data_IF_173430935153
#
_entry.id   IF_173430935153
#
_cell.length_a   1.000
_cell.length_b   1.000
_cell.length_c   1.000
_cell.angle_alpha   90.00
_cell.angle_beta   90.00
_cell.angle_gamma   90.00
#
_symmetry.space_group_name_H-M   'P 1'
#
loop_
_entity.id
_entity.type
_entity.pdbx_description
1 polymer ?
#
# COMPACT_ATOMS: atom_id res chain seq x y z
N UNK A 1 22.00 -11.59 3.79
CA UNK A 1 21.75 -11.39 2.45
C UNK A 1 20.51 -9.72 2.51
N UNK A 2 20.67 -9.32 1.61
CA UNK A 2 20.00 -7.52 1.74
C UNK A 2 19.13 -7.78 0.45
N UNK A 3 18.15 -6.93 1.50
CA UNK A 3 16.57 -6.66 0.64
C UNK A 3 16.26 -5.23 0.51
N UNK A 4 16.10 -4.29 -1.00
CA UNK A 4 15.28 -3.51 -1.28
C UNK A 4 13.61 -3.23 -1.13
N UNK A 5 13.60 -2.06 0.04
CA UNK A 5 12.12 -1.90 0.08
C UNK A 5 12.16 -0.40 -1.07
N UNK A 6 11.63 -0.50 -2.03
CA UNK A 6 11.62 -0.05 -3.26
C UNK A 6 10.07 0.99 -3.15
N UNK A 7 10.21 1.84 -1.91
CA UNK A 7 8.84 3.00 -1.55
C UNK A 7 9.70 4.10 -1.15
N UNK A 8 9.43 5.41 -1.88
CA UNK A 8 9.16 7.03 -1.84
C UNK A 8 8.75 7.14 -0.56
N UNK A 9 7.72 6.49 -0.28
CA UNK A 9 6.80 6.88 0.98
C UNK A 9 7.53 6.52 1.95
N UNK A 10 7.44 7.24 3.36
CA UNK A 10 8.22 7.03 4.86
C UNK A 10 7.09 6.57 5.34
N UNK A 11 5.86 6.74 5.41
CA UNK A 11 5.09 5.75 6.24
C UNK A 11 5.18 4.48 5.96
N UNK A 12 5.04 4.25 4.31
CA UNK A 12 4.69 2.91 4.10
C UNK A 12 6.39 2.48 4.42
N UNK A 13 7.55 2.74 4.05
CA UNK A 13 8.80 2.07 4.70
C UNK A 13 8.58 1.53 6.22
N UNK A 14 8.10 2.76 6.80
CA UNK A 14 8.25 2.15 8.16
C UNK A 14 7.18 0.87 8.77
N UNK A 15 6.19 1.16 8.08
CA UNK A 15 4.98 -0.01 8.08
C UNK A 15 5.25 -1.36 7.47
N UNK A 16 6.32 -1.12 6.68
CA UNK A 16 6.66 -2.78 6.05
C UNK A 16 7.78 -3.13 6.62
N UNK A 17 8.93 -1.99 7.31
CA UNK A 17 10.30 -2.81 7.93
C UNK A 17 9.15 -3.22 9.60
N UNK A 18 8.57 -2.89 10.52
CA UNK A 18 7.96 -3.48 10.86
C UNK A 18 6.90 -5.00 10.80
N UNK A 19 7.06 -5.34 9.29
CA UNK A 19 6.05 -6.19 8.93
C UNK A 19 6.63 -7.14 8.61
N UNK A 20 7.75 -7.21 7.67
CA UNK A 20 8.85 -7.93 7.32
C UNK A 20 9.88 -8.19 8.46
N UNK A 21 10.47 -7.96 9.46
CA UNK A 21 11.27 -7.34 10.08
C UNK A 21 11.45 -8.47 11.03
N UNK A 22 10.04 -9.56 11.50
CA UNK A 22 10.13 -10.55 12.39
C UNK A 22 9.61 -11.49 11.29
N UNK A 23 9.74 -11.66 10.23
CA UNK A 23 9.32 -12.94 9.08
C UNK A 23 10.44 -12.99 8.61
N UNK A 24 11.16 -12.04 8.19
CA UNK A 24 12.17 -12.10 6.60
C UNK A 24 13.71 -12.30 7.67
N UNK A 25 14.66 -12.94 7.93
CA UNK A 25 15.65 -12.53 8.25
C UNK A 25 17.28 -12.13 7.23
N UNK A 26 16.85 -11.07 7.02
CA UNK A 26 17.42 -10.03 6.02
C UNK A 26 17.81 -8.55 6.46
N UNK A 27 18.36 -8.14 5.95
CA UNK A 27 19.18 -6.25 6.14
C UNK A 27 18.12 -5.78 5.16
N UNK A 28 17.31 -5.11 5.82
CA UNK A 28 15.99 -4.17 5.16
C UNK A 28 16.60 -2.93 5.01
N UNK A 29 16.79 -2.55 3.31
CA UNK A 29 17.66 -1.64 2.80
C UNK A 29 15.86 -0.26 2.50
N UNK A 30 16.06 0.82 2.10
CA UNK A 30 15.04 1.67 2.16
C UNK A 30 15.90 2.13 1.05
N UNK A 31 14.93 3.12 -0.09
CA UNK A 31 15.95 3.80 -1.06
C UNK A 31 16.68 4.53 -1.16
N UNK A 32 16.56 5.42 0.10
CA UNK A 32 17.22 6.51 1.05
C UNK A 32 18.82 5.58 1.33
N UNK A 33 19.05 4.27 1.71
CA UNK A 33 19.85 3.55 1.89
C UNK A 33 21.21 3.84 0.76
N UNK A 34 20.48 3.99 -0.55
CA UNK A 34 20.96 3.82 -1.83
C UNK A 34 21.51 4.91 -2.53
N UNK A 35 22.16 4.93 -3.71
CA UNK A 35 22.41 5.59 -4.58
C UNK A 35 21.25 6.10 -4.91
N UNK A 36 20.88 7.73 -5.05
CA UNK A 36 19.73 8.20 -5.78
C UNK A 36 19.94 7.56 -7.23
N UNK A 37 18.23 7.31 -7.74
CA UNK A 37 18.35 7.34 -9.31
C UNK A 37 16.64 7.79 -9.71
N UNK A 38 16.13 8.05 -10.92
CA UNK A 38 15.11 8.72 -10.95
C UNK A 38 13.91 7.89 -10.95
N UNK A 39 12.72 8.36 -10.45
CA UNK A 39 11.57 7.81 -10.25
C UNK A 39 11.06 7.62 -11.93
N UNK A 40 10.92 5.86 -11.72
CA UNK A 40 9.91 5.56 -13.08
C UNK A 40 8.46 5.76 -12.23
N UNK A 41 7.65 6.59 -13.69
CA UNK A 41 6.30 6.50 -13.57
C UNK A 41 5.36 5.56 -13.29
N UNK A 42 4.31 5.39 -12.36
CA UNK A 42 3.47 4.28 -12.02
C UNK A 42 2.15 4.65 -13.49
N UNK A 43 2.72 3.46 -14.31
CA UNK A 43 1.74 3.59 -15.96
C UNK A 43 1.47 2.15 -15.92
N UNK A 44 1.14 1.44 -15.16
CA UNK A 44 0.50 0.37 -14.26
C UNK A 44 -1.62 0.67 -14.61
N UNK A 45 -2.19 -0.53 -15.05
CA UNK A 45 -3.60 -0.21 -15.04
C UNK A 45 -3.97 -0.73 -13.67
N UNK A 46 -3.29 -1.64 -13.29
CA UNK A 46 -3.50 -2.54 -11.99
C UNK A 46 -2.09 -1.83 -10.84
N UNK A 47 -2.42 -2.39 -9.93
CA UNK A 47 -1.74 -2.34 -8.50
C UNK A 47 -0.30 -3.40 -8.99
N UNK A 48 -0.90 -4.83 -9.38
CA UNK A 48 0.47 -5.33 -9.05
C UNK A 48 1.08 -5.05 -10.65
N UNK A 49 0.61 -4.09 -11.56
CA UNK A 49 1.55 -3.90 -12.46
C UNK A 49 2.54 -2.42 -11.68
N UNK A 50 2.17 -1.43 -11.13
CA UNK A 50 2.55 -0.66 -10.47
C UNK A 50 3.68 -1.00 -9.90
N UNK A 51 2.93 -1.78 -9.10
CA UNK A 51 3.91 -2.47 -8.01
C UNK A 51 5.29 -3.49 -8.71
N UNK A 52 5.85 -4.14 -9.86
CA UNK A 52 6.44 -4.74 -10.46
C UNK A 52 7.07 -3.47 -11.01
N UNK A 53 6.56 -2.48 -12.02
CA UNK A 53 7.61 -1.31 -12.43
C UNK A 53 8.54 -0.79 -11.17
N UNK A 54 8.00 -0.67 -9.84
CA UNK A 54 9.26 0.03 -9.13
C UNK A 54 10.03 -1.08 -8.64
N UNK A 55 9.09 -2.82 -8.27
CA UNK A 55 10.39 -3.21 -8.08
C UNK A 55 11.75 -3.91 -8.92
N UNK A 56 10.66 -3.89 -10.46
CA UNK A 56 12.22 -4.43 -11.31
C UNK A 56 13.10 -3.29 -11.46
N UNK A 57 12.43 -1.77 -11.52
CA UNK A 57 13.37 -0.69 -11.21
C UNK A 57 14.88 -0.74 -10.34
N UNK A 58 14.35 -1.37 -9.15
CA UNK A 58 14.47 -1.25 -7.94
C UNK A 58 15.76 -2.28 -7.79
N UNK A 59 15.35 -3.41 -8.54
CA UNK A 59 16.86 -4.54 -8.37
C UNK A 59 17.85 -4.58 -9.81
N UNK A 60 17.08 -3.86 -10.92
CA UNK A 60 17.87 -3.77 -12.11
C UNK A 60 19.40 -2.49 -11.66
N UNK A 61 18.77 -1.58 -11.24
CA UNK A 61 19.94 -0.03 -10.29
C UNK A 61 20.38 -0.22 -9.49
N UNK A 62 19.96 -1.71 -8.57
CA UNK A 62 20.78 -2.11 -7.12
C UNK A 62 21.98 -3.19 -7.29
N UNK A 63 21.36 -4.05 -8.18
CA UNK A 63 21.57 -5.46 -8.02
C UNK A 63 21.55 -6.53 -6.88
N UNK A 64 20.43 -6.34 -6.20
CA UNK A 64 19.70 -6.51 -5.10
C UNK A 64 18.30 -7.14 -5.75
N UNK A 65 17.40 -7.96 -4.70
CA UNK A 65 16.20 -8.40 -4.52
C UNK A 65 15.78 -7.03 -4.03
N UNK A 66 14.48 -6.60 -4.99
CA UNK A 66 13.69 -5.54 -4.31
C UNK A 66 12.41 -6.24 -4.23
N UNK A 67 11.64 -5.39 -3.23
CA UNK A 67 10.04 -5.70 -2.55
C UNK A 67 9.83 -4.24 -2.97
N UNK A 68 8.17 -3.97 -3.39
CA UNK A 68 7.49 -3.11 -4.08
C UNK A 68 6.08 -3.46 -3.39
N UNK A 69 5.61 -2.44 -3.04
CA UNK A 69 3.76 -2.49 -2.83
C UNK A 69 3.35 -1.21 -4.09
N UNK A 70 2.24 -1.52 -4.42
CA UNK A 70 1.11 -0.77 -5.07
C UNK A 70 0.18 -0.94 -3.88
N UNK A 71 -0.82 0.45 -3.44
CA UNK A 71 -2.41 -0.10 -2.80
C UNK A 71 -2.83 1.22 -2.92
N UNK A 72 -4.19 0.66 -2.76
CA UNK A 72 -5.16 2.47 -2.54
C UNK A 72 -6.53 2.01 -1.96
N UNK A 73 -7.38 2.68 -1.95
CA UNK A 73 -8.81 2.72 -1.90
C UNK A 73 -9.49 2.56 -2.78
N UNK A 74 -10.27 1.30 -2.92
CA UNK A 74 -11.29 1.07 -3.98
C UNK A 74 -12.83 1.58 -3.71
N UNK A 75 -13.69 2.08 -3.95
CA UNK A 75 -14.82 2.89 -3.67
C UNK A 75 -16.02 2.25 -4.01
N UNK A 76 -16.70 1.43 -3.81
CA UNK A 76 -17.76 0.38 -4.82
C UNK A 76 -18.62 1.79 -5.95
N UNK A 77 -19.12 2.61 -4.77
CA UNK A 77 -20.05 3.60 -5.46
C UNK A 77 -19.68 4.56 -6.62
N UNK A 78 -18.42 4.64 -6.87
CA UNK A 78 -17.10 5.15 -7.54
C UNK A 78 -16.54 4.30 -8.51
N UNK A 79 -16.82 2.77 -8.55
CA UNK A 79 -16.73 1.73 -9.43
C UNK A 79 -15.09 1.45 -9.19
N UNK A 80 -14.63 1.33 -8.22
CA UNK A 80 -13.40 0.53 -7.78
C UNK A 80 -12.60 2.12 -7.73
N UNK A 81 -12.75 3.41 -8.54
CA UNK A 81 -11.94 4.62 -7.95
C UNK A 81 -12.03 5.10 -6.42
N UNK A 82 -10.70 5.68 -6.03
CA UNK A 82 -9.54 6.40 -6.94
C UNK A 82 -8.39 4.98 -7.44
N UNK A 83 -8.93 3.79 -6.83
CA UNK A 83 -7.78 2.66 -7.02
C UNK A 83 -6.09 3.32 -6.93
N UNK A 84 -5.34 2.52 -8.28
CA UNK A 84 -4.04 3.04 -9.10
C UNK A 84 -3.88 4.47 -8.73
N UNK A 85 -4.91 5.27 -8.46
CA UNK A 85 -5.20 6.74 -8.55
C UNK A 85 -4.98 7.43 -7.13
N UNK A 86 -4.96 6.53 -6.15
CA UNK A 86 -5.17 6.87 -4.62
C UNK A 86 -4.25 7.81 -4.08
N UNK A 87 -3.31 7.79 -4.34
CA UNK A 87 -2.37 8.73 -3.97
C UNK A 87 -2.00 10.12 -4.98
N UNK A 88 -3.12 10.32 -5.73
CA UNK A 88 -2.71 11.49 -6.90
C UNK A 88 -4.23 11.95 -7.23
N UNK A 89 -5.39 11.01 -6.52
CA UNK A 89 -6.73 11.41 -6.96
C UNK A 89 -7.26 12.66 -7.01
N UNK A 90 -6.76 13.78 -6.22
CA UNK A 90 -7.04 15.25 -6.09
C UNK A 90 -6.42 16.12 -7.21
N UNK A 91 -5.55 15.33 -8.30
CA UNK A 91 -4.66 15.65 -9.43
C UNK A 91 -3.17 16.59 -8.65
N UNK A 92 -3.35 17.39 -9.79
CA UNK A 92 -1.90 18.44 -9.62
C UNK A 92 -2.15 18.95 -7.92
N UNK A 93 -1.20 18.51 -6.94
CA UNK A 93 -1.08 18.96 -5.54
C UNK A 93 -1.42 18.27 -4.94
N UNK A 94 -1.75 17.42 -5.05
CA UNK A 94 -2.77 16.17 -4.22
C UNK A 94 -1.66 15.90 -3.10
N UNK A 95 -2.65 16.23 -1.53
CA UNK A 95 -2.23 15.64 -0.56
C UNK A 95 -3.36 14.77 0.27
N UNK A 96 -3.06 14.05 1.01
CA UNK A 96 -3.73 13.00 1.87
C UNK A 96 -5.34 13.69 2.05
N UNK A 97 -5.16 15.05 2.33
CA UNK A 97 -6.38 15.61 3.28
C UNK A 97 -7.07 16.12 1.62
N UNK A 98 -7.05 16.48 0.66
CA UNK A 98 -7.40 16.74 -0.57
C UNK A 98 -7.88 15.72 -1.03
N UNK A 99 -7.29 14.41 -1.15
CA UNK A 99 -7.85 13.06 -1.59
C UNK A 99 -8.84 12.85 -1.07
N UNK A 100 -8.51 12.77 -0.01
CA UNK A 100 -9.71 12.02 1.17
C UNK A 100 -11.00 13.03 1.40
N UNK A 101 -10.99 14.64 0.93
CA UNK A 101 -12.10 15.58 1.17
C UNK A 101 -12.20 15.00 -0.36
N UNK A 102 -12.08 15.04 -1.54
CA UNK A 102 -12.62 15.11 -2.61
C UNK A 102 -13.32 13.22 -2.79
N UNK A 103 -13.00 12.61 -2.28
CA UNK A 103 -13.53 11.01 -2.11
C UNK A 103 -15.14 11.21 -1.01
N UNK A 104 -14.91 11.63 -0.28
CA UNK A 104 -16.14 12.55 0.20
C UNK A 104 -17.46 13.23 -0.25
N UNK A 105 -16.83 13.73 -0.86
CA UNK A 105 -17.86 15.01 -1.31
C UNK A 105 -18.33 14.21 -2.67
N UNK A 106 -17.64 13.25 -3.61
CA UNK A 106 -18.14 12.87 -4.82
C UNK A 106 -19.06 11.45 -4.12
N UNK A 107 -18.87 11.07 -2.89
CA UNK A 107 -20.13 10.11 -2.09
C UNK A 107 -20.57 10.86 -1.10
N UNK A 108 -20.73 12.17 -1.24
CA UNK A 108 -22.00 12.31 -0.23
C UNK A 108 -22.86 12.47 -0.04
N UNK A 109 -23.86 12.30 -1.37
CA UNK A 109 -25.55 11.96 -1.61
C UNK A 109 -25.40 10.13 -1.27
N UNK A 110 -24.24 9.45 -1.47
CA UNK A 110 -24.30 8.14 -1.50
C UNK A 110 -25.12 7.40 -0.26
N UNK A 111 -26.01 6.87 0.03
CA UNK A 111 -27.00 6.11 1.23
C UNK A 111 -25.67 5.03 2.18
N UNK A 112 -25.57 5.06 3.18
CA UNK A 112 -24.92 4.63 3.99
C UNK A 112 -24.38 3.10 3.66
N UNK A 113 -25.58 2.05 3.19
CA UNK A 113 -26.05 0.77 2.66
C UNK A 113 -24.96 0.65 1.64
N UNK A 114 -24.56 1.87 1.21
CA UNK A 114 -24.07 1.78 -0.88
C UNK A 114 -22.44 2.00 -0.54
N UNK A 115 -22.45 2.89 0.49
CA UNK A 115 -20.88 3.63 1.19
C UNK A 115 -19.20 2.45 1.14
N UNK A 116 -20.07 0.81 0.46
CA UNK A 116 -18.57 0.20 0.72
C UNK A 116 -17.47 0.16 0.15
N UNK A 117 -16.41 -0.23 0.93
CA UNK A 117 -14.96 0.75 0.01
C UNK A 117 -13.95 -0.98 0.31
N UNK A 118 -13.07 -1.12 -0.13
CA UNK A 118 -12.00 -1.66 0.22
C UNK A 118 -10.46 -1.26 -0.21
N UNK A 119 -9.46 -1.07 0.76
CA UNK A 119 -8.23 -1.41 1.24
C UNK A 119 -7.47 -2.13 -0.03
N UNK A 120 -6.69 -2.16 -0.74
CA UNK A 120 -6.34 -3.04 -1.78
C UNK A 120 -5.27 -2.70 -1.65
N UNK A 121 -3.99 -3.81 -1.36
CA UNK A 121 -2.35 -3.71 -1.75
C UNK A 121 -1.97 -4.87 -2.72
N UNK A 122 -1.47 -4.74 -3.23
CA UNK A 122 0.02 -5.77 -4.35
C UNK A 122 0.72 -5.37 -3.92
N UNK A 123 1.29 -6.50 -3.45
CA UNK A 123 3.16 -6.94 -2.78
C UNK A 123 3.74 -7.75 -3.86
N UNK A 124 5.12 -6.98 -4.26
CA UNK A 124 5.93 -7.86 -5.09
C UNK A 124 7.18 -8.16 -4.93
N UNK A 125 7.94 -9.27 -5.10
CA UNK A 125 9.52 -9.23 -5.25
C UNK A 125 9.88 -9.66 -6.67
N UNK A 126 10.89 -8.94 -6.97
CA UNK A 126 11.76 -9.24 -8.19
C UNK A 126 13.15 -9.25 -7.62
N UNK A 127 13.27 -10.31 -8.29
CA UNK A 127 15.39 -10.43 -7.97
C UNK A 127 16.00 -10.36 -9.15
N UNK A 128 17.27 -9.81 -9.20
CA UNK A 128 18.32 -9.61 -10.21
C UNK A 128 18.09 -10.96 -10.94
N UNK A 129 18.10 -11.77 -10.95
CA UNK A 129 17.98 -13.22 -11.69
C UNK A 129 16.40 -13.78 -12.32
N UNK A 130 15.90 -12.51 -12.21
CA UNK A 130 14.78 -12.62 -13.03
C UNK A 130 13.65 -13.20 -12.53
N UNK A 131 13.61 -13.63 -11.28
CA UNK A 131 12.28 -14.52 -10.30
C UNK A 131 11.15 -13.27 -9.77
N UNK A 132 10.15 -13.61 -10.20
CA UNK A 132 9.05 -12.26 -9.72
C UNK A 132 8.04 -13.30 -9.07
N UNK A 133 7.55 -12.81 -7.91
CA UNK A 133 6.35 -13.27 -6.69
C UNK A 133 5.38 -12.05 -6.48
N UNK A 134 4.68 -12.15 -6.76
CA UNK A 134 3.16 -11.24 -6.12
C UNK A 134 2.50 -12.11 -4.71
N UNK A 135 2.20 -11.34 -4.14
CA UNK A 135 0.86 -11.44 -3.50
C UNK A 135 0.41 -10.36 -2.97
N UNK A 136 -1.45 -10.77 -2.84
CA UNK A 136 -2.32 -9.15 -2.73
C UNK A 136 -2.94 -9.74 -1.40
N UNK A 137 -3.53 -8.34 -1.03
CA UNK A 137 -4.07 -8.55 0.24
C UNK A 137 -5.01 -7.50 0.52
N UNK A 138 -6.39 -7.79 0.80
CA UNK A 138 -7.61 -6.65 0.82
C UNK A 138 -7.78 -6.72 1.94
N UNK A 139 -8.77 -5.65 2.44
CA UNK A 139 -9.82 -5.49 3.94
C UNK A 139 -10.94 -4.79 3.16
N UNK A 140 -12.05 -5.07 3.59
CA UNK A 140 -13.12 -4.62 3.32
C UNK A 140 -13.97 -3.96 4.19
N UNK A 141 -14.59 -3.03 4.23
CA UNK A 141 -14.81 -2.02 4.82
C UNK A 141 -16.10 -1.08 4.77
N UNK A 142 -15.57 -0.15 5.35
CA UNK A 142 -17.14 1.32 4.44
C UNK A 142 -16.57 2.48 5.10
N UNK A 143 -16.44 3.70 4.01
CA UNK A 143 -16.50 5.39 4.37
C UNK A 143 -17.79 5.46 5.20
N UNK A 144 -17.01 6.28 6.69
CA UNK A 144 -17.49 7.18 7.37
C UNK A 144 -17.86 8.73 6.61
N UNK A 145 -19.19 9.83 7.13
CA UNK A 145 -19.28 10.41 6.56
C UNK A 145 -18.53 11.46 6.81
N UNK A 146 -17.50 11.82 7.69
CA UNK A 146 -16.58 12.53 8.43
C UNK A 146 -15.31 11.79 8.45
N UNK A 147 -14.17 12.46 8.85
CA UNK A 147 -13.33 11.69 9.19
C UNK A 147 -13.08 11.78 10.88
N UNK A 148 -12.28 10.63 11.46
CA UNK A 148 -12.08 10.25 12.57
C UNK A 148 -10.77 9.70 12.93
N UNK A 149 -10.59 9.74 13.90
CA UNK A 149 -8.62 9.32 14.10
C UNK A 149 -8.13 10.22 13.75
N UNK A 150 -6.41 10.56 14.23
CA UNK A 150 -5.35 10.94 13.94
C UNK A 150 -4.19 10.07 13.39
N UNK A 151 -4.37 8.86 13.50
CA UNK A 151 -3.39 7.81 13.30
C UNK A 151 -2.70 7.55 11.83
N UNK A 152 -1.81 6.79 10.94
CA UNK A 152 -1.68 6.58 9.41
C UNK A 152 -1.19 7.56 8.74
N UNK A 153 -2.03 7.24 7.25
CA UNK A 153 -2.17 8.45 6.12
C UNK A 153 -3.51 8.08 4.72
N UNK A 154 -3.55 9.03 4.45
CA UNK A 154 -4.60 8.79 2.98
C UNK A 154 -5.56 9.05 3.48
N UNK A 155 -6.33 7.66 3.54
CA UNK A 155 -8.07 7.58 3.50
C UNK A 155 -8.46 6.90 4.92
N UNK A 156 -6.92 6.64 5.66
CA UNK A 156 -7.25 5.81 6.75
C UNK A 156 -8.47 6.26 7.98
N UNK A 157 -8.16 7.72 7.61
CA UNK A 157 -9.81 8.56 8.98
C UNK A 157 -11.06 8.59 8.80
N UNK A 158 -11.11 7.78 6.98
CA UNK A 158 -12.70 7.98 6.20
C UNK A 158 -13.09 6.23 6.42
N UNK A 159 -12.07 5.58 6.52
CA UNK A 159 -11.83 3.77 6.38
C UNK A 159 -11.95 3.02 7.38
N UNK A 160 -13.58 2.60 7.71
CA UNK A 160 -13.80 1.60 8.83
C UNK A 160 -13.99 0.26 8.22
N UNK A 161 -13.08 -0.37 9.02
CA UNK A 161 -12.64 -1.90 8.80
C UNK A 161 -14.38 -2.79 8.55
N UNK A 162 -14.35 -3.79 7.96
CA UNK A 162 -16.08 -5.03 8.63
C UNK A 162 -15.27 -5.33 9.27
N UNK A 163 -16.46 -5.10 10.38
CA UNK A 163 -16.31 -6.19 11.42
C UNK A 163 -15.91 -5.11 12.81
N UNK A 164 -15.32 -4.16 12.80
CA UNK A 164 -14.88 -2.61 13.99
C UNK A 164 -15.80 -1.70 13.57
N UNK A 165 -15.40 -0.96 14.76
CA UNK A 165 -16.45 0.38 15.34
C UNK A 165 -15.56 1.27 15.07
N UNK A 166 -14.10 1.22 15.30
CA UNK A 166 -13.08 2.28 14.95
C UNK A 166 -12.38 2.35 13.45
N UNK A 167 -12.25 3.65 12.76
CA UNK A 167 -11.70 3.66 11.64
C UNK A 167 -10.08 3.07 11.85
N UNK A 168 -9.38 2.87 10.93
CA UNK A 168 -7.54 2.46 10.39
C UNK A 168 -7.04 3.95 11.13
N UNK A 169 -7.78 4.96 11.29
CA UNK A 169 -6.76 6.19 12.05
C UNK A 169 -6.96 5.91 13.77
N UNK A 170 -8.13 5.23 13.71
CA UNK A 170 -8.41 5.37 15.26
C UNK A 170 -7.58 4.08 16.10
N UNK A 171 -6.61 3.36 15.37
CA UNK A 171 -5.92 2.26 15.64
C UNK A 171 -4.54 2.91 15.75
N UNK A 172 -4.00 2.00 16.75
CA UNK A 172 -2.20 1.76 16.78
C UNK A 172 -1.81 1.24 15.70
N UNK A 173 -0.54 1.91 15.82
CA UNK A 173 0.32 1.36 14.25
C UNK A 173 -0.34 -0.33 14.19
N UNK A 174 0.18 -1.50 15.11
CA UNK A 174 0.34 -2.31 15.72
C UNK A 174 -1.40 -3.37 15.22
N UNK A 175 -2.39 -2.62 15.63
CA UNK A 175 -3.35 -2.94 15.92
C UNK A 175 -3.79 -3.33 13.97
N UNK A 176 -3.51 -1.88 13.17
CA UNK A 176 -3.49 -1.60 11.82
C UNK A 176 -2.71 -2.59 10.92
N UNK A 177 -1.71 -2.93 11.34
CA UNK A 177 -0.71 -3.72 10.48
C UNK A 177 -1.23 -5.42 10.78
N UNK A 178 -1.73 -5.65 12.18
CA UNK A 178 -2.58 -6.84 11.97
C UNK A 178 -3.56 -7.45 10.84
N UNK A 179 -4.67 -6.38 11.10
CA UNK A 179 -5.90 -6.30 9.75
C UNK A 179 -5.33 -5.76 8.30
N UNK A 180 -4.30 -5.17 8.38
CA UNK A 180 -4.30 -3.95 7.19
C UNK A 180 -4.01 -5.13 5.55
N UNK A 181 -4.64 -4.65 4.38
CA UNK A 181 -4.46 -4.69 3.51
C UNK A 181 -2.76 -5.25 2.99
N UNK A 182 -2.08 -4.23 3.17
CA UNK A 182 -0.56 -4.50 3.17
C UNK A 182 0.14 -5.54 4.22
N UNK A 183 -0.01 -5.74 5.17
CA UNK A 183 -0.52 -6.76 6.54
C UNK A 183 -0.70 -7.68 6.10
N UNK A 184 -1.26 -8.17 5.19
CA UNK A 184 -2.30 -9.11 4.85
C UNK A 184 -1.34 -10.05 3.08
N UNK A 185 -0.68 -9.12 2.50
CA UNK A 185 0.16 -9.08 0.98
C UNK A 185 1.04 -9.53 1.82
N UNK A 186 1.87 -8.71 2.55
CA UNK A 186 3.48 -8.91 3.43
C UNK A 186 3.49 -9.97 3.80
N UNK A 187 2.32 -10.27 4.86
CA UNK A 187 2.76 -11.68 5.15
C UNK A 187 2.83 -12.91 4.45
N UNK A 188 1.47 -13.00 3.15
CA UNK A 188 1.91 -13.80 2.12
C UNK A 188 2.71 -13.90 0.97
N UNK A 189 3.34 -12.80 1.23
CA UNK A 189 5.00 -12.50 0.07
C UNK A 189 5.58 -12.98 1.10
N UNK A 190 5.84 -12.85 2.19
CA UNK A 190 6.95 -12.97 3.03
C UNK A 190 7.83 -14.57 2.91
N UNK A 191 7.08 -15.49 3.34
CA UNK A 191 7.24 -17.21 2.60
C UNK A 191 8.14 -17.35 1.26
N UNK A 192 6.98 -16.42 0.21
CA UNK A 192 7.95 -16.48 -1.09
C UNK A 192 9.56 -15.90 -1.29
N UNK A 193 9.40 -15.15 -0.16
CA UNK A 193 10.88 -14.34 -0.31
C UNK A 193 11.93 -14.89 0.03
N UNK A 194 11.50 -15.51 1.24
CA UNK A 194 12.54 -16.61 1.89
C UNK A 194 12.73 -17.81 0.93
N UNK A 195 11.64 -18.10 0.15
CA UNK A 195 12.00 -19.18 -0.98
C UNK A 195 12.73 -18.77 -1.70
N UNK A 196 12.51 -17.35 -2.24
CA UNK A 196 13.55 -16.85 -3.92
C UNK A 196 14.70 -16.75 -3.17
N UNK A 197 15.19 -16.70 -2.24
CA UNK A 197 16.19 -15.89 -1.78
C UNK A 197 17.40 -17.31 -0.82
N UNK A 198 16.92 -18.52 -1.26
CA UNK A 198 17.33 -19.56 -0.16
C UNK A 198 18.44 -20.21 -1.62
#
# INVERSE_FOLDING_TARGET
>A
MRLVLATRNAAKLEELRRILAPIVPVEVLGLGDLPAYPEVPETGATFEENALIKAREAAARTGLPAVADDSGLAVDALNGMPGVLSARWSGHGATDERNLRLVLEQVEDVPDERRGAAFVCAAVLVTPAGVERVAQGTVTGTLLRAPRGSNGFGYDPIFRPAGETRTTAEMSAAEKDAISHRGKAFRSLAPLVASALA
#
